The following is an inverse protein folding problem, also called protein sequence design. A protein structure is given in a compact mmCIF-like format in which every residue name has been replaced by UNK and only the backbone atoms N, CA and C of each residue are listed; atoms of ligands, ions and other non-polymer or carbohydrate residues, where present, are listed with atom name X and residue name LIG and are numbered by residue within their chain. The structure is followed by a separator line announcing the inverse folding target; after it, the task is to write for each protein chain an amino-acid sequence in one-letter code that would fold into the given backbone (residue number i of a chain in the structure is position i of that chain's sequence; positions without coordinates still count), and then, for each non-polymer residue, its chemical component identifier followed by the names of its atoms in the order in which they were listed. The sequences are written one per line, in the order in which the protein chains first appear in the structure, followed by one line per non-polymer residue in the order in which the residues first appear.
data_IF_720094426445
#
_entry.id   IF_720094426445
#
_cell.length_a   1.000
_cell.length_b   1.000
_cell.length_c   1.000
_cell.angle_alpha   90.00
_cell.angle_beta   90.00
_cell.angle_gamma   90.00
#
_symmetry.space_group_name_H-M   'P 1'
#
loop_
_entity.id
_entity.type
_entity.pdbx_description
1 polymer ?
#
# COMPACT_ATOMS: atom_id res chain seq x y z
N UNK A 1 3.47 -9.00 2.50
CA UNK A 1 2.87 -10.01 1.84
C UNK A 1 2.36 -9.20 0.51
N UNK A 2 2.61 -9.62 -0.65
CA UNK A 2 1.79 -8.66 -1.74
C UNK A 2 1.18 -9.89 -2.48
N UNK A 3 0.06 -10.16 -2.60
CA UNK A 3 -0.70 -10.41 -3.80
C UNK A 3 -1.16 -9.81 -5.20
N UNK A 4 -0.34 -9.97 -6.06
CA UNK A 4 -0.96 -8.86 -6.95
C UNK A 4 -1.55 -9.27 -8.24
N UNK A 5 -2.96 -9.94 -8.39
CA UNK A 5 -3.89 -10.37 -9.18
C UNK A 5 -4.19 -9.34 -10.55
N UNK A 6 -4.58 -10.16 -11.27
CA UNK A 6 -4.94 -8.80 -12.37
C UNK A 6 -6.22 -8.21 -12.32
N UNK A 7 -7.31 -8.54 -11.24
CA UNK A 7 -8.21 -7.50 -10.77
C UNK A 7 -8.29 -6.95 -9.56
N UNK A 8 -6.90 -7.62 -8.65
CA UNK A 8 -7.07 -7.32 -7.63
C UNK A 8 -6.06 -7.46 -6.45
N UNK A 9 -4.91 -6.48 -6.14
CA UNK A 9 -3.85 -6.55 -5.38
C UNK A 9 -4.41 -6.26 -4.23
N UNK A 10 -3.68 -7.83 -3.26
CA UNK A 10 -3.47 -7.46 -1.79
C UNK A 10 -2.43 -7.23 -1.09
N UNK A 11 -2.38 -6.58 -0.21
CA UNK A 11 -0.93 -6.43 0.44
C UNK A 11 -1.26 -6.34 1.61
N UNK A 12 -0.70 -7.79 2.28
CA UNK A 12 -1.12 -7.63 3.81
C UNK A 12 0.30 -7.31 4.41
N UNK A 13 0.13 -6.74 5.85
CA UNK A 13 1.22 -6.48 6.26
C UNK A 13 1.29 -7.00 7.63
N UNK A 14 2.68 -6.73 8.15
CA UNK A 14 2.99 -7.68 9.43
C UNK A 14 2.95 -6.89 10.84
N UNK A 15 2.05 -7.53 11.92
CA UNK A 15 2.09 -7.13 13.32
C UNK A 15 2.83 -6.15 13.48
N UNK A 16 2.31 -4.94 13.68
CA UNK A 16 3.21 -3.99 13.82
C UNK A 16 3.46 -3.36 12.27
N UNK A 17 3.06 -2.70 11.19
CA UNK A 17 3.94 -2.37 9.96
C UNK A 17 4.76 -0.90 10.28
N UNK A 18 5.33 -0.60 9.95
CA UNK A 18 6.15 0.56 10.36
C UNK A 18 5.70 1.35 9.65
N UNK A 19 4.18 1.95 8.89
CA UNK A 19 3.66 2.72 8.42
C UNK A 19 2.34 3.39 9.21
N UNK A 20 2.81 4.66 9.21
CA UNK A 20 1.74 5.26 9.65
C UNK A 20 -0.06 4.93 9.08
N UNK A 21 -1.16 4.89 10.38
CA UNK A 21 -2.21 4.62 10.18
C UNK A 21 -2.88 5.80 9.36
N UNK A 22 -2.63 7.13 9.67
CA UNK A 22 -3.11 8.33 9.37
C UNK A 22 -2.51 8.18 7.55
N UNK A 23 -1.48 7.49 7.29
CA UNK A 23 -1.14 8.00 6.12
C UNK A 23 -2.23 7.14 5.17
N UNK A 24 -2.33 5.96 5.43
CA UNK A 24 -3.20 5.01 5.06
C UNK A 24 -4.68 5.45 4.59
N UNK A 25 -5.36 5.69 5.54
CA UNK A 25 -6.25 6.74 5.94
C UNK A 25 -6.56 7.88 4.17
N UNK A 26 -5.35 8.61 4.33
CA UNK A 26 -5.32 9.23 3.43
C UNK A 26 -5.15 8.77 2.05
N UNK A 27 -4.44 7.81 1.67
CA UNK A 27 -4.23 7.12 0.85
C UNK A 27 -5.60 6.59 0.03
N UNK A 28 -6.28 5.90 0.97
CA UNK A 28 -7.67 5.43 0.51
C UNK A 28 -8.52 6.78 0.68
N UNK A 29 -8.80 7.49 1.39
CA UNK A 29 -9.44 8.45 0.60
C UNK A 29 -8.95 9.60 -0.75
N UNK A 30 -7.54 9.52 -1.35
CA UNK A 30 -7.27 10.18 -2.37
C UNK A 30 -7.28 8.85 -3.62
N UNK A 31 -7.41 7.41 -3.27
CA UNK A 31 -7.81 6.71 -3.96
C UNK A 31 -8.84 5.45 -4.15
N UNK A 32 -9.91 6.04 -4.48
CA UNK A 32 -11.20 5.14 -4.05
C UNK A 32 -11.40 3.67 -4.63
N UNK A 33 -10.32 3.00 -5.39
CA UNK A 33 -9.92 2.09 -4.87
C UNK A 33 -8.90 1.28 -4.52
N UNK A 34 -8.68 1.71 -3.31
CA UNK A 34 -8.10 1.12 -2.37
C UNK A 34 -8.84 1.08 -1.25
N UNK A 35 -9.14 0.21 -0.33
CA UNK A 35 -9.74 -0.01 0.90
C UNK A 35 -8.97 -0.57 2.12
N UNK A 36 -9.03 -0.28 3.10
CA UNK A 36 -8.69 -0.96 4.78
C UNK A 36 -9.61 -2.54 4.49
N UNK A 37 -8.64 -3.39 4.19
CA UNK A 37 -9.53 -4.84 4.19
C UNK A 37 -8.84 -5.83 6.18
N UNK A 38 -9.27 -4.59 6.88
CA UNK A 38 -9.26 -4.93 8.20
C UNK A 38 -7.79 -4.19 8.61
N UNK A 39 -7.82 -3.93 10.25
CA UNK A 39 -6.54 -3.86 10.45
C UNK A 39 -5.01 -3.52 10.17
N UNK A 40 -4.98 -4.39 9.18
CA UNK A 40 -3.33 -5.27 9.03
C UNK A 40 -3.38 -5.19 7.22
N UNK A 41 -4.77 -4.90 6.62
CA UNK A 41 -4.56 -5.73 4.93
C UNK A 41 -5.08 -4.67 4.39
N UNK A 42 -4.76 -4.09 3.03
CA UNK A 42 -4.86 -3.19 1.98
C UNK A 42 -5.53 -4.26 1.00
N UNK A 43 -6.62 -3.90 -0.06
CA UNK A 43 -6.86 -3.98 -0.79
C UNK A 43 -7.61 -3.35 -2.02
N UNK A 44 -6.69 -3.53 -2.87
CA UNK A 44 -6.78 -2.54 -4.30
C UNK A 44 -7.60 -3.24 -5.44
N UNK A 45 -8.84 -3.19 -5.26
CA UNK A 45 -9.83 -3.42 -7.01
C UNK A 45 -9.52 -2.62 -7.70
N UNK A 46 -8.37 -2.86 -8.55
CA UNK A 46 -8.07 -2.12 -9.45
C UNK A 46 -7.85 -3.51 -11.00
N UNK A 47 -8.29 -3.07 -12.28
CA UNK A 47 -7.74 -3.97 -12.98
C UNK A 47 -6.25 -3.64 -13.57
N UNK A 48 -6.01 -4.17 -13.43
CA UNK A 48 -4.65 -3.84 -14.42
C UNK A 48 -3.84 -5.59 -14.83
N UNK A 49 -4.06 -5.32 -16.00
CA UNK A 49 -3.91 -6.55 -17.01
C UNK A 49 -2.32 -6.43 -17.39
N UNK A 50 -1.48 -5.60 -17.03
CA UNK A 50 -0.30 -5.84 -17.24
C UNK A 50 0.82 -5.84 -15.65
N UNK A 51 1.70 -6.80 -15.69
CA UNK A 51 2.51 -7.02 -14.90
C UNK A 51 3.20 -5.41 -14.98
N UNK A 52 3.48 -5.03 -15.55
CA UNK A 52 4.76 -4.23 -15.48
C UNK A 52 3.85 -2.59 -14.82
N UNK A 53 2.37 -2.48 -14.86
CA UNK A 53 1.88 -1.47 -14.75
C UNK A 53 1.48 -1.82 -12.87
N UNK A 54 0.89 -3.13 -12.98
CA UNK A 54 1.00 -3.90 -11.34
C UNK A 54 1.83 -3.60 -10.04
N UNK A 55 3.47 -4.05 -11.14
CA UNK A 55 4.42 -3.26 -10.04
C UNK A 55 4.79 -2.02 -9.53
N UNK A 56 4.78 -1.15 -10.61
CA UNK A 56 4.18 0.44 -10.46
C UNK A 56 2.99 1.07 -9.60
N UNK A 57 1.81 0.37 -9.55
CA UNK A 57 0.99 0.41 -8.83
C UNK A 57 1.34 0.22 -7.06
N UNK A 58 1.73 -0.96 -6.93
CA UNK A 58 2.38 -1.51 -5.35
C UNK A 58 3.38 -0.85 -5.15
N UNK A 59 4.38 -0.35 -6.17
CA UNK A 59 5.42 0.97 -5.55
C UNK A 59 4.84 2.04 -5.00
N UNK A 60 3.91 2.76 -5.76
CA UNK A 60 3.44 4.21 -5.78
C UNK A 60 2.47 3.81 -4.42
N UNK A 61 2.11 2.93 -4.42
CA UNK A 61 1.03 2.76 -2.71
C UNK A 61 1.88 2.27 -1.68
N UNK A 62 3.16 1.58 -1.66
CA UNK A 62 3.78 1.55 -0.62
C UNK A 62 4.99 3.05 -0.89
N UNK A 63 5.29 3.74 -1.67
CA UNK A 63 5.72 4.87 -1.19
C UNK A 63 5.11 6.13 -0.26
N UNK A 64 3.61 5.93 -1.29
CA UNK A 64 2.74 7.00 -0.63
C UNK A 64 2.11 6.46 1.05
N UNK A 65 2.35 5.66 1.30
CA UNK A 65 2.17 4.87 2.67
C UNK A 65 3.44 5.75 3.64
N UNK A 66 4.42 6.14 3.33
CA UNK A 66 5.09 6.74 3.41
C UNK A 66 6.51 6.24 3.43
N UNK A 67 7.77 6.99 3.82
CA UNK A 67 8.95 6.21 4.18
C UNK A 67 8.83 5.27 5.39
N UNK A 68 9.43 4.40 5.80
CA UNK A 68 9.23 3.70 6.61
C UNK A 68 9.60 4.42 7.80
N UNK A 69 8.87 4.83 9.21
CA UNK A 69 9.25 5.49 10.24
C UNK A 69 10.75 5.03 11.08
N UNK A 70 11.74 4.10 10.10
CA UNK A 70 13.17 4.06 10.40
C UNK A 70 14.12 4.76 9.61
N UNK A 71 13.61 5.92 8.85
CA UNK A 71 14.59 6.77 7.80
C UNK A 71 14.24 8.02 8.96
N UNK A 72 13.69 8.35 10.01
CA UNK A 72 13.69 9.28 10.55
C UNK A 72 14.36 9.58 11.85
N UNK A 73 15.45 8.62 11.74
CA UNK A 73 16.80 7.97 12.32
C UNK A 73 17.83 8.44 11.83
N UNK A 74 17.92 8.38 10.61
CA UNK A 74 19.19 8.42 9.70
C UNK A 74 19.33 9.71 8.32
N UNK A 75 18.47 10.94 8.92
CA UNK A 75 19.07 12.11 7.55
C UNK A 75 19.56 13.62 8.40
N UNK A 76 20.91 13.09 8.73
CA UNK A 76 21.29 14.63 9.41
C UNK A 76 21.19 15.84 8.54
#
# INVERSE_FOLDING_TARGET
KVDAAPGVITVTFKPQPPVDPMAIIGLIQKNRHIKLAGNEKLRIERELPDPKARAQMVRDVLRSLGQPLAESAAAA
#
